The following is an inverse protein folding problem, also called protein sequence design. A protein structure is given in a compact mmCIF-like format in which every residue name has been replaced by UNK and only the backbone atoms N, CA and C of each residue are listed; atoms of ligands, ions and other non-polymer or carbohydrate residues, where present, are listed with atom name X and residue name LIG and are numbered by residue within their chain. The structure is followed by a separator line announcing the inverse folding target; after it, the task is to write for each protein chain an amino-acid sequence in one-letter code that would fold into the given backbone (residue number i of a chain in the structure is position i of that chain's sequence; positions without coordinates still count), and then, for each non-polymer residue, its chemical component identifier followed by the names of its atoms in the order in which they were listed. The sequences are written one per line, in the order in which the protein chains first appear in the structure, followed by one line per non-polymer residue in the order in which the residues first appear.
data_IF_957946910063
#
_entry.id   IF_957946910063
#
_cell.length_a   1.000
_cell.length_b   1.000
_cell.length_c   1.000
_cell.angle_alpha   90.00
_cell.angle_beta   90.00
_cell.angle_gamma   90.00
#
_symmetry.space_group_name_H-M   'P 1'
#
loop_
_entity.id
_entity.type
_entity.pdbx_description
1 polymer ?
#
# COMPACT_ATOMS: atom_id res chain seq x y z
N UNK A 1 -0.89 25.23 -15.90
CA UNK A 1 -2.24 26.14 -15.51
C UNK A 1 -2.34 24.37 -15.21
N UNK A 2 -2.88 24.16 -13.56
CA UNK A 2 -3.07 22.96 -13.17
C UNK A 2 -4.64 22.89 -13.00
N UNK A 3 -5.41 22.17 -13.86
CA UNK A 3 -6.60 22.36 -13.76
C UNK A 3 -7.02 21.73 -12.39
N UNK A 4 -8.26 22.55 -12.20
CA UNK A 4 -8.98 22.40 -10.64
C UNK A 4 -9.16 20.87 -10.13
N UNK A 5 -9.71 20.25 -9.14
CA UNK A 5 -9.57 19.09 -8.47
C UNK A 5 -10.58 18.33 -8.82
N UNK A 6 -11.89 19.92 -8.91
CA UNK A 6 -13.44 19.65 -8.58
C UNK A 6 -13.69 19.52 -10.40
N UNK A 7 -13.30 20.16 -11.41
CA UNK A 7 -13.08 19.98 -12.79
C UNK A 7 -12.45 19.06 -13.45
N UNK A 8 -11.87 17.97 -12.67
CA UNK A 8 -11.14 17.01 -13.06
C UNK A 8 -12.52 15.32 -12.31
N UNK A 9 -13.07 15.98 -11.46
CA UNK A 9 -14.47 15.03 -11.20
C UNK A 9 -15.52 14.69 -11.76
N UNK A 10 -16.05 15.98 -12.91
CA UNK A 10 -17.20 15.84 -13.58
C UNK A 10 -17.40 15.03 -14.86
N UNK A 11 -15.88 14.35 -15.35
CA UNK A 11 -15.55 13.55 -16.30
C UNK A 11 -15.68 12.57 -16.01
N UNK A 12 -16.38 11.46 -16.53
CA UNK A 12 -16.61 10.20 -16.50
C UNK A 12 -15.22 9.74 -16.78
N UNK A 13 -14.26 9.49 -16.03
CA UNK A 13 -13.42 9.55 -16.20
C UNK A 13 -12.02 8.94 -17.09
N UNK A 14 -12.75 8.23 -17.69
CA UNK A 14 -12.14 6.46 -19.00
C UNK A 14 -13.27 6.61 -20.02
N UNK A 15 -13.09 6.21 -21.36
CA UNK A 15 -13.99 5.84 -22.14
C UNK A 15 -14.25 4.39 -22.20
N UNK A 16 -15.38 4.00 -22.68
CA UNK A 16 -15.90 2.73 -22.90
C UNK A 16 -15.05 1.93 -24.13
N UNK A 17 -14.94 2.34 -24.83
CA UNK A 17 -14.46 1.98 -26.23
C UNK A 17 -13.84 2.86 -27.34
N UNK A 18 -12.81 2.95 -28.40
CA UNK A 18 -12.24 3.42 -29.26
C UNK A 18 -13.03 4.35 -29.82
N UNK A 19 -14.25 4.06 -30.37
CA UNK A 19 -15.06 5.19 -30.98
C UNK A 19 -15.76 6.18 -29.52
N UNK A 20 -16.08 5.85 -28.73
CA UNK A 20 -16.05 6.39 -27.47
C UNK A 20 -15.14 7.23 -26.87
N UNK A 21 -13.87 6.85 -26.97
CA UNK A 21 -12.63 7.79 -26.82
C UNK A 21 -12.69 9.44 -27.93
N UNK A 22 -13.10 9.16 -28.94
CA UNK A 22 -13.29 10.12 -29.93
C UNK A 22 -13.89 10.75 -29.57
N UNK A 23 -15.25 10.55 -28.90
CA UNK A 23 -16.48 11.29 -28.89
C UNK A 23 -15.85 12.21 -27.52
N UNK A 24 -15.49 11.89 -26.76
CA UNK A 24 -15.64 12.40 -25.50
C UNK A 24 -13.97 13.51 -25.76
N UNK A 25 -12.79 12.81 -26.52
CA UNK A 25 -12.27 13.86 -27.16
C UNK A 25 -12.64 15.09 -27.59
N UNK A 26 -13.86 14.96 -28.78
CA UNK A 26 -14.33 15.89 -29.30
C UNK A 26 -15.37 16.77 -28.41
N UNK A 27 -16.15 15.98 -27.35
CA UNK A 27 -17.16 17.21 -26.03
C UNK A 27 -16.08 17.46 -25.05
N UNK A 28 -14.46 16.96 -25.14
CA UNK A 28 -14.14 18.04 -24.24
C UNK A 28 -14.03 19.31 -25.08
N UNK A 29 -13.28 19.53 -26.68
CA UNK A 29 -13.03 21.05 -27.41
C UNK A 29 -14.70 21.56 -27.23
N UNK A 30 -15.67 21.10 -27.63
CA UNK A 30 -16.94 21.18 -27.79
C UNK A 30 -17.40 22.23 -26.20
N UNK A 31 -16.81 21.46 -25.12
CA UNK A 31 -17.30 22.10 -23.64
C UNK A 31 -16.65 23.10 -23.09
N UNK A 32 -15.20 23.53 -23.99
CA UNK A 32 -14.32 25.02 -23.95
C UNK A 32 -15.25 26.10 -23.52
N UNK A 33 -14.81 27.03 -22.19
CA UNK A 33 -15.28 28.14 -21.96
C UNK A 33 -14.92 29.36 -23.23
N UNK A 34 -15.44 30.05 -23.27
CA UNK A 34 -14.55 31.02 -24.81
C UNK A 34 -13.25 31.54 -24.56
N UNK A 35 -13.06 31.66 -22.62
CA UNK A 35 -12.47 31.98 -22.74
C UNK A 35 -10.71 31.04 -22.70
N UNK A 36 -11.07 29.66 -22.40
CA UNK A 36 -10.22 28.70 -22.16
C UNK A 36 -9.84 28.80 -23.79
N UNK A 37 -10.74 28.75 -24.64
CA UNK A 37 -10.86 28.21 -26.58
C UNK A 37 -9.63 29.49 -26.90
N UNK A 38 -9.54 30.42 -26.33
CA UNK A 38 -9.43 31.80 -26.68
C UNK A 38 -7.70 32.24 -26.08
N UNK A 39 -7.75 31.21 -25.19
CA UNK A 39 -6.42 31.57 -24.52
C UNK A 39 -4.93 31.09 -25.29
N UNK A 40 -3.85 31.81 -25.29
CA UNK A 40 -2.78 30.92 -25.61
C UNK A 40 -2.24 29.78 -25.48
N UNK A 41 -2.18 29.21 -26.71
CA UNK A 41 -1.66 27.73 -26.23
C UNK A 41 0.30 27.78 -26.11
N UNK A 42 0.47 28.26 -24.20
CA UNK A 42 2.37 28.07 -24.33
C UNK A 42 2.96 26.75 -24.62
N UNK A 43 2.34 25.50 -25.96
CA UNK A 43 3.11 24.83 -26.45
C UNK A 43 3.95 25.16 -26.52
N UNK A 44 4.91 24.54 -26.31
CA UNK A 44 6.43 24.87 -27.06
C UNK A 44 6.39 23.33 -27.93
N UNK A 45 6.27 23.94 -29.13
CA UNK A 45 6.10 22.86 -30.28
C UNK A 45 6.10 23.87 -31.60
N UNK A 46 7.21 24.01 -31.95
CA UNK A 46 7.43 24.10 -33.98
C UNK A 46 6.07 24.46 -34.37
N UNK A 47 5.33 26.01 -34.19
CA UNK A 47 4.39 26.51 -35.15
C UNK A 47 4.86 27.61 -35.78
N UNK A 48 6.18 27.57 -35.80
CA UNK A 48 7.25 28.98 -35.90
C UNK A 48 6.74 29.89 -35.49
N UNK A 49 5.95 31.52 -35.92
CA UNK A 49 6.29 32.62 -35.31
C UNK A 49 4.67 33.12 -35.09
N UNK A 50 3.29 31.90 -35.44
CA UNK A 50 2.55 31.65 -35.44
C UNK A 50 2.10 31.54 -33.77
N UNK A 51 1.07 32.25 -33.14
CA UNK A 51 0.12 31.94 -31.86
C UNK A 51 -0.66 30.99 -32.51
N UNK A 52 -1.07 29.97 -32.05
CA UNK A 52 -1.92 28.86 -31.91
C UNK A 52 -2.83 29.28 -30.46
N UNK A 53 -4.60 29.44 -31.07
CA UNK A 53 -5.61 29.53 -29.77
C UNK A 53 -5.50 27.59 -28.96
N UNK A 54 -5.85 27.83 -28.09
CA UNK A 54 -6.13 26.45 -27.66
C UNK A 54 -7.01 25.49 -27.97
N UNK A 55 -8.25 26.32 -28.59
CA UNK A 55 -9.48 25.74 -28.99
C UNK A 55 -8.17 24.79 -30.16
N UNK A 56 -7.88 25.55 -31.55
CA UNK A 56 -7.18 24.94 -32.38
C UNK A 56 -6.03 23.69 -31.89
N UNK A 57 -5.38 23.69 -31.26
CA UNK A 57 -4.71 22.68 -30.41
C UNK A 57 -4.92 21.67 -30.14
N UNK A 58 -6.46 22.02 -29.17
CA UNK A 58 -7.60 20.88 -29.00
C UNK A 58 -7.88 19.83 -30.30
N UNK A 59 -8.48 20.37 -31.09
CA UNK A 59 -9.08 20.33 -32.48
C UNK A 59 -8.03 19.84 -32.77
N UNK A 60 -6.58 20.07 -33.37
CA UNK A 60 -5.41 18.85 -34.04
C UNK A 60 -5.43 17.67 -33.01
N UNK A 61 -5.13 18.13 -31.51
CA UNK A 61 -5.28 16.77 -30.86
C UNK A 61 -6.11 15.56 -31.41
N UNK A 62 -8.00 15.62 -31.51
CA UNK A 62 -8.60 14.71 -31.42
C UNK A 62 -8.17 14.26 -32.77
N UNK A 63 -7.55 15.11 -33.99
CA UNK A 63 -7.34 14.79 -35.20
C UNK A 63 -6.12 13.84 -34.95
N UNK A 64 -5.35 13.79 -34.33
CA UNK A 64 -4.22 12.74 -33.91
C UNK A 64 -4.82 11.69 -33.07
N UNK A 65 -5.81 11.71 -32.17
CA UNK A 65 -6.77 10.58 -31.94
C UNK A 65 -7.30 9.95 -32.88
N UNK A 66 -7.87 10.10 -33.29
CA UNK A 66 -8.62 9.90 -34.69
C UNK A 66 -7.82 8.80 -35.75
N UNK A 67 -6.76 9.42 -35.61
CA UNK A 67 -5.46 8.48 -36.64
C UNK A 67 -5.11 7.75 -35.80
N UNK A 68 -4.77 7.71 -34.78
CA UNK A 68 -4.18 6.78 -33.67
C UNK A 68 -5.40 5.71 -33.62
N UNK A 69 -6.41 6.07 -33.74
CA UNK A 69 -7.35 4.82 -33.41
C UNK A 69 -7.41 4.25 -35.16
N UNK A 70 -7.41 4.84 -35.89
CA UNK A 70 -7.51 4.47 -37.49
C UNK A 70 -6.74 3.37 -37.54
N UNK A 71 -5.51 3.83 -36.93
CA UNK A 71 -4.13 3.06 -37.02
C UNK A 71 -4.04 1.68 -36.28
N UNK A 72 -4.57 1.82 -34.92
CA UNK A 72 -4.82 0.54 -34.50
C UNK A 72 -5.89 -0.36 -34.80
N UNK A 73 -7.24 0.15 -35.43
CA UNK A 73 -8.17 -0.84 -36.19
C UNK A 73 -7.42 -1.57 -37.38
N UNK A 74 -6.48 -0.59 -38.39
CA UNK A 74 -5.71 -1.63 -39.35
C UNK A 74 -4.92 -2.13 -38.80
N UNK A 75 -4.69 -2.43 -37.52
CA UNK A 75 -3.37 -3.12 -37.42
C UNK A 75 -3.90 -4.06 -36.59
N UNK A 76 -5.14 -4.71 -35.97
CA UNK A 76 -6.23 -5.29 -35.92
C UNK A 76 -6.70 -6.17 -37.08
N UNK A 77 -7.05 -5.52 -37.82
CA UNK A 77 -7.36 -5.93 -39.15
C UNK A 77 -6.34 -6.98 -40.04
N UNK A 78 -4.47 -6.45 -39.40
CA UNK A 78 -4.08 -7.05 -40.58
C UNK A 78 -3.01 -8.03 -39.25
N UNK A 79 -3.67 -8.65 -38.08
CA UNK A 79 -3.44 -9.84 -37.24
C UNK A 79 -4.72 -10.56 -37.09
N UNK A 80 -5.75 -10.56 -38.16
CA UNK A 80 -7.40 -11.17 -37.88
C UNK A 80 -6.90 -12.74 -37.58
N UNK A 81 -6.09 -13.03 -39.09
CA UNK A 81 -5.74 -14.58 -38.92
C UNK A 81 -5.31 -15.06 -38.04
N UNK A 82 -4.38 -14.42 -37.15
CA UNK A 82 -3.42 -14.79 -36.44
C UNK A 82 -4.38 -14.58 -34.74
N UNK A 83 -5.63 -13.54 -34.61
CA UNK A 83 -6.48 -13.57 -33.66
C UNK A 83 -7.28 -14.97 -33.51
N UNK A 84 -7.85 -15.24 -34.70
CA UNK A 84 -8.98 -15.81 -35.05
C UNK A 84 -7.97 -17.50 -34.81
N UNK A 85 -7.02 -17.56 -34.98
CA UNK A 85 -6.10 -19.42 -34.98
C UNK A 85 -6.06 -19.43 -33.71
N UNK A 86 -5.54 -18.07 -32.78
CA UNK A 86 -5.65 -18.37 -31.81
C UNK A 86 -5.91 -18.53 -30.37
N UNK A 87 -7.36 -18.04 -30.74
CA UNK A 87 -8.61 -17.70 -30.26
C UNK A 87 -8.64 -16.92 -29.23
N UNK A 88 -8.11 -15.81 -29.94
CA UNK A 88 -7.76 -14.44 -28.91
C UNK A 88 -8.86 -13.82 -28.05
N UNK A 89 -9.28 -13.67 -26.56
CA UNK A 89 -10.41 -13.26 -26.56
C UNK A 89 -10.44 -11.55 -27.25
N UNK A 90 -11.63 -11.55 -27.24
CA UNK A 90 -12.17 -9.69 -27.73
C UNK A 90 -11.44 -8.60 -27.09
N UNK A 91 -11.77 -9.28 -25.37
CA UNK A 91 -11.03 -8.21 -24.34
C UNK A 91 -9.92 -7.61 -24.73
N UNK A 92 -8.99 -8.77 -24.81
CA UNK A 92 -7.37 -8.87 -25.17
C UNK A 92 -7.28 -7.82 -26.37
N UNK A 93 -7.91 -7.88 -27.46
CA UNK A 93 -7.92 -7.23 -28.27
C UNK A 93 -8.06 -5.87 -27.98
N UNK A 94 -8.77 -5.48 -27.74
CA UNK A 94 -9.39 -3.95 -27.55
C UNK A 94 -8.21 -3.66 -26.82
N UNK A 95 -7.64 -4.56 -25.55
CA UNK A 95 -6.61 -4.17 -24.49
C UNK A 95 -5.27 -3.46 -25.73
N UNK A 96 -5.04 -4.44 -26.50
CA UNK A 96 -3.76 -4.11 -27.75
C UNK A 96 -4.02 -2.65 -28.16
N UNK A 97 -5.20 -2.63 -29.04
CA UNK A 97 -5.96 -1.06 -29.84
C UNK A 97 -5.48 -0.47 -28.61
N UNK A 98 -6.53 -0.09 -27.66
CA UNK A 98 -5.52 1.31 -26.94
C UNK A 98 -4.53 1.28 -26.11
N UNK A 99 -3.74 0.10 -25.99
CA UNK A 99 -2.18 0.63 -25.89
C UNK A 99 -1.44 1.21 -27.11
N UNK A 100 -1.64 0.26 -28.27
CA UNK A 100 -1.21 1.18 -29.28
C UNK A 100 -1.65 2.57 -29.43
N UNK A 101 -3.18 3.04 -29.12
CA UNK A 101 -3.35 4.31 -29.40
C UNK A 101 -3.06 5.49 -28.09
N UNK A 102 -2.61 4.52 -26.81
CA UNK A 102 -2.06 5.07 -25.68
C UNK A 102 -0.62 5.43 -26.09
N UNK A 103 0.26 4.28 -26.86
CA UNK A 103 1.68 4.90 -27.22
C UNK A 103 1.85 6.45 -27.69
N UNK A 104 1.08 5.72 -28.84
CA UNK A 104 1.17 6.98 -30.15
C UNK A 104 0.81 8.28 -29.91
N UNK A 105 -0.27 8.61 -28.75
CA UNK A 105 -0.18 9.56 -28.31
C UNK A 105 0.01 10.24 -27.05
N UNK A 106 0.73 9.64 -25.87
CA UNK A 106 1.07 9.88 -24.39
C UNK A 106 2.59 10.17 -24.74
N UNK A 107 3.27 9.60 -26.39
CA UNK A 107 4.69 9.64 -26.29
C UNK A 107 5.04 10.94 -27.41
N UNK A 108 3.77 11.63 -27.55
CA UNK A 108 4.18 13.22 -28.25
C UNK A 108 3.87 14.04 -26.85
N UNK A 109 4.92 15.26 -27.50
CA UNK A 109 5.05 16.51 -26.64
C UNK A 109 3.79 17.01 -27.07
N UNK A 110 3.56 17.67 -26.02
CA UNK A 110 2.26 18.67 -26.12
C UNK A 110 0.76 18.33 -25.94
N UNK A 111 0.73 17.24 -25.27
CA UNK A 111 -0.48 16.91 -25.02
C UNK A 111 -1.13 17.72 -24.27
N UNK A 112 -2.78 17.92 -24.22
CA UNK A 112 -3.25 18.57 -23.42
C UNK A 112 -3.81 17.72 -22.23
N UNK A 113 -3.60 18.49 -21.32
CA UNK A 113 -3.78 17.91 -19.78
C UNK A 113 -4.99 16.82 -19.59
N UNK A 114 -5.91 17.39 -19.92
CA UNK A 114 -7.43 17.08 -20.28
C UNK A 114 -7.18 15.59 -20.47
N UNK A 115 -7.00 15.90 -22.15
CA UNK A 115 -6.86 14.04 -22.94
C UNK A 115 -6.14 13.96 -22.62
N UNK A 116 -4.83 14.13 -22.17
CA UNK A 116 -3.56 12.98 -21.63
C UNK A 116 -4.72 12.13 -20.40
N UNK A 117 -4.98 12.88 -19.15
CA UNK A 117 -5.56 11.83 -18.06
C UNK A 117 -7.05 11.40 -19.15
N UNK A 118 -7.98 11.37 -19.62
CA UNK A 118 -8.61 10.84 -20.31
C UNK A 118 -7.91 9.37 -21.32
N UNK A 119 -7.03 9.51 -21.81
CA UNK A 119 -6.42 8.56 -22.05
C UNK A 119 -5.59 7.04 -21.56
N UNK A 120 -4.97 8.01 -20.36
CA UNK A 120 -4.41 7.16 -19.32
C UNK A 120 -5.45 6.35 -18.33
N UNK A 121 -6.32 7.21 -18.03
CA UNK A 121 -7.41 6.19 -17.23
C UNK A 121 -8.10 5.37 -18.22
N UNK A 122 -8.32 6.04 -19.43
CA UNK A 122 -8.82 4.65 -20.14
C UNK A 122 -8.10 3.37 -20.81
N UNK A 123 -7.00 4.03 -20.81
CA UNK A 123 -6.03 2.19 -21.01
C UNK A 123 -5.90 1.53 -19.41
N UNK A 124 -5.85 2.35 -18.55
CA UNK A 124 -5.94 1.23 -17.22
C UNK A 124 -7.16 0.83 -16.94
N UNK A 125 -8.05 1.30 -17.50
CA UNK A 125 -9.67 0.33 -17.38
C UNK A 125 -9.53 -0.21 -18.15
N UNK A 126 -9.39 -0.55 -19.35
CA UNK A 126 -8.98 -1.60 -20.00
C UNK A 126 -8.16 -2.57 -19.80
N UNK A 127 -7.23 -2.26 -19.27
CA UNK A 127 -5.67 -3.35 -18.55
C UNK A 127 -6.54 -4.12 -17.62
N UNK A 128 -7.28 -2.89 -16.50
CA UNK A 128 -8.02 -3.87 -15.28
C UNK A 128 -9.23 -4.70 -15.98
N UNK A 129 -9.60 -4.39 -16.37
CA UNK A 129 -10.32 -5.23 -17.01
C UNK A 129 -10.23 -6.57 -17.91
N UNK A 130 -8.93 -6.47 -17.89
CA UNK A 130 -8.29 -7.84 -18.63
C UNK A 130 -7.75 -8.65 -17.70
N UNK A 131 -7.25 -7.78 -16.43
CA UNK A 131 -6.39 -7.82 -15.21
C UNK A 131 -7.07 -7.68 -14.17
N UNK A 132 -7.82 -8.58 -13.55
CA UNK A 132 -8.84 -8.57 -12.12
C UNK A 132 -7.81 -7.85 -11.03
N UNK A 133 -7.00 -9.01 -11.24
CA UNK A 133 -5.87 -9.12 -10.19
C UNK A 133 -4.99 -7.92 -10.17
N UNK A 134 -5.00 -7.01 -11.13
CA UNK A 134 -3.86 -6.18 -11.09
C UNK A 134 -5.04 -4.46 -10.53
N UNK A 135 -6.20 -4.73 -10.71
CA UNK A 135 -6.95 -4.38 -10.10
C UNK A 135 -7.20 -3.86 -8.34
N UNK A 136 -7.22 -5.00 -8.17
CA UNK A 136 -6.80 -5.29 -6.41
C UNK A 136 -6.01 -5.77 -5.56
N UNK A 137 -4.55 -5.15 -6.90
CA UNK A 137 -3.37 -4.44 -6.34
C UNK A 137 -3.50 -3.19 -5.96
N UNK A 138 -3.51 -2.46 -6.89
CA UNK A 138 -3.89 -0.94 -7.18
C UNK A 138 -5.15 -0.90 -5.58
N UNK A 139 -6.10 -0.99 -5.81
CA UNK A 139 -6.94 -1.00 -4.94
C UNK A 139 -6.41 -1.11 -3.80
N UNK A 140 -5.33 -2.54 -2.96
CA UNK A 140 -4.61 -2.19 -1.84
C UNK A 140 -3.49 -1.04 -1.52
N UNK A 141 -2.95 -0.68 -2.20
CA UNK A 141 -1.65 0.22 -2.51
C UNK A 141 -2.56 1.67 -2.39
N UNK A 142 -3.85 1.79 -3.03
CA UNK A 142 -4.18 2.99 -2.62
C UNK A 142 -5.32 3.23 -1.45
N UNK A 143 -5.59 1.58 -0.58
CA UNK A 143 -5.39 2.26 1.10
C UNK A 143 -4.52 2.41 1.40
N UNK A 144 -3.37 1.59 1.31
CA UNK A 144 -2.56 2.02 2.29
C UNK A 144 -2.17 3.10 2.45
N UNK A 145 -1.80 4.00 0.82
CA UNK A 145 -1.55 5.22 0.24
C UNK A 145 -2.34 6.04 1.81
N UNK A 146 -3.75 6.10 1.31
CA UNK A 146 -5.22 7.00 2.22
C UNK A 146 -4.54 6.51 3.44
N UNK A 147 -4.61 5.46 4.31
CA UNK A 147 -3.74 4.82 5.53
C UNK A 147 -2.73 5.56 6.26
N UNK A 148 -2.12 5.81 5.38
CA UNK A 148 -0.97 6.25 5.51
C UNK A 148 -0.91 8.31 5.59
N UNK A 149 -1.86 9.01 4.66
CA UNK A 149 -2.35 9.70 4.64
C UNK A 149 -2.66 10.44 5.83
N UNK A 150 -3.82 9.46 6.31
CA UNK A 150 -4.77 9.51 7.42
C UNK A 150 -3.80 9.54 8.68
N UNK A 151 -2.34 8.94 8.96
CA UNK A 151 -1.68 8.53 10.44
C UNK A 151 -0.91 9.74 9.94
N UNK A 152 -0.33 10.16 8.65
CA UNK A 152 0.68 11.39 8.45
C UNK A 152 -0.28 12.52 9.38
N UNK A 153 -1.60 12.70 8.91
CA UNK A 153 -2.51 13.94 9.47
C UNK A 153 -2.98 13.60 10.82
N UNK A 154 -2.84 12.70 11.53
CA UNK A 154 -3.01 11.80 13.12
C UNK A 154 -2.11 12.34 13.74
N UNK A 155 -0.87 11.94 13.28
CA UNK A 155 0.38 12.52 14.31
C UNK A 155 1.63 12.67 14.03
N UNK A 156 1.01 14.21 13.26
CA UNK A 156 1.86 15.16 12.75
C UNK A 156 1.19 16.38 13.16
N UNK A 157 1.76 17.57 13.40
CA UNK A 157 1.39 19.02 13.59
C UNK A 157 1.25 19.67 12.44
N UNK A 158 0.04 20.33 11.79
CA UNK A 158 0.45 21.33 10.51
C UNK A 158 1.79 21.77 10.70
N UNK A 159 2.05 22.29 11.48
CA UNK A 159 3.41 23.58 11.33
C UNK A 159 4.59 22.57 12.30
N UNK A 160 4.95 21.02 12.13
CA UNK A 160 5.93 20.20 11.95
C UNK A 160 6.74 20.06 10.99
N UNK A 161 8.05 20.44 10.83
CA UNK A 161 8.55 19.92 9.42
C UNK A 161 8.34 19.05 8.74
N UNK A 162 8.18 17.99 7.74
CA UNK A 162 7.97 16.81 7.06
C UNK A 162 9.02 15.68 8.24
N UNK A 163 8.14 15.09 8.88
CA UNK A 163 8.50 14.31 9.53
C UNK A 163 8.45 12.89 8.54
N UNK A 164 9.78 12.24 9.27
CA UNK A 164 10.30 10.84 8.47
C UNK A 164 8.79 9.56 8.44
N UNK A 165 9.48 8.55 7.80
CA UNK A 165 8.09 7.81 7.95
C UNK A 165 8.68 6.79 9.70
N UNK A 166 9.52 6.86 9.99
CA UNK A 166 10.22 5.90 11.03
C UNK A 166 9.74 6.76 12.62
N UNK A 167 9.60 7.77 12.10
CA UNK A 167 9.48 8.86 13.53
C UNK A 167 7.72 8.37 13.46
N UNK A 168 7.33 9.10 12.42
CA UNK A 168 5.98 8.80 12.53
C UNK A 168 5.32 7.51 13.11
N UNK A 169 6.09 6.57 12.68
CA UNK A 169 5.32 4.57 13.04
C UNK A 169 5.95 5.20 14.77
N UNK A 170 7.00 5.52 15.66
CA UNK A 170 7.32 5.73 16.91
C UNK A 170 6.01 6.59 17.11
N UNK A 171 5.53 8.02 16.54
CA UNK A 171 4.85 8.52 17.31
C UNK A 171 3.58 7.86 17.42
N UNK A 172 2.67 6.47 16.73
CA UNK A 172 1.63 5.92 16.58
C UNK A 172 2.23 5.04 17.46
N UNK A 173 3.49 4.17 17.80
CA UNK A 173 3.33 3.36 18.87
C UNK A 173 3.23 3.91 19.99
N UNK A 174 3.78 4.89 19.96
CA UNK A 174 3.63 5.74 21.97
C UNK A 174 2.05 5.85 22.03
N UNK A 175 1.32 6.28 20.94
CA UNK A 175 0.07 6.97 21.48
C UNK A 175 -1.04 5.66 21.31
N UNK A 176 -0.77 4.78 20.87
CA UNK A 176 -1.35 3.52 21.14
C UNK A 176 -0.60 2.44 21.95
N UNK A 177 -1.02 2.21 23.01
CA UNK A 177 -0.16 1.26 24.32
C UNK A 177 -0.57 -0.12 23.49
N UNK A 178 0.22 -1.31 24.12
CA UNK A 178 -0.20 -2.55 23.75
C UNK A 178 -1.32 -3.00 25.14
N UNK A 179 -2.33 -3.75 24.16
CA UNK A 179 -2.97 -4.38 24.79
C UNK A 179 -2.79 -5.46 25.79
N UNK A 180 -2.23 -5.46 26.86
CA UNK A 180 -1.55 -6.91 27.49
C UNK A 180 -2.27 -7.04 28.94
N UNK A 181 -2.38 -8.05 29.51
CA UNK A 181 -3.20 -8.29 30.33
C UNK A 181 -1.97 -7.85 31.89
N UNK A 182 -0.56 -8.26 31.62
CA UNK A 182 0.35 -7.45 32.79
C UNK A 182 0.30 -6.36 32.72
N UNK A 183 0.64 -6.52 34.64
CA UNK A 183 0.71 -5.30 35.05
C UNK A 183 1.72 -4.53 35.47
N UNK A 184 1.93 -3.41 35.35
CA UNK A 184 3.19 -2.17 35.47
C UNK A 184 4.48 -2.91 36.04
N UNK A 185 4.09 -3.67 37.16
CA UNK A 185 5.08 -4.04 38.52
C UNK A 185 5.75 -5.56 37.48
N UNK A 186 4.77 -6.45 37.38
CA UNK A 186 5.61 -7.93 35.77
C UNK A 186 6.53 -6.96 34.82
N UNK A 187 5.53 -6.09 33.82
CA UNK A 187 6.76 -5.55 33.21
C UNK A 187 7.74 -4.96 33.41
N UNK A 188 8.04 -4.68 34.97
CA UNK A 188 9.31 -3.78 34.88
C UNK A 188 10.20 -4.67 35.35
N UNK A 189 9.95 -6.05 36.10
CA UNK A 189 10.61 -7.22 36.81
C UNK A 189 10.98 -8.03 35.20
N UNK A 190 10.20 -7.54 34.33
CA UNK A 190 10.80 -8.48 33.22
C UNK A 190 11.66 -7.59 32.19
N UNK A 191 11.67 -6.15 32.49
CA UNK A 191 12.43 -5.42 31.95
C UNK A 191 13.98 -5.35 32.19
N UNK A 192 14.15 -6.01 34.05
CA UNK A 192 15.25 -6.58 34.24
C UNK A 192 16.21 -7.60 34.17
N UNK A 193 14.99 -8.55 33.49
CA UNK A 193 15.62 -9.25 33.05
C UNK A 193 16.91 -9.44 31.85
N UNK A 194 17.76 -10.64 31.36
CA UNK A 194 18.18 -10.10 30.29
C UNK A 194 17.64 -11.32 28.95
N UNK A 195 17.58 -11.36 28.04
CA UNK A 195 17.30 -11.61 27.03
C UNK A 195 17.44 -13.32 26.71
N UNK A 196 18.40 -13.77 27.14
CA UNK A 196 18.71 -15.24 27.65
C UNK A 196 18.06 -15.88 28.77
N UNK A 197 17.38 -15.35 29.81
CA UNK A 197 16.81 -15.79 30.75
C UNK A 197 15.08 -15.52 30.37
N UNK A 198 14.73 -14.54 29.60
CA UNK A 198 13.33 -14.69 29.19
C UNK A 198 13.19 -15.67 28.02
N UNK A 199 14.18 -16.03 27.40
CA UNK A 199 13.76 -17.23 25.83
C UNK A 199 13.52 -18.64 27.15
N UNK A 200 14.61 -18.51 27.74
CA UNK A 200 14.55 -19.99 28.75
C UNK A 200 13.33 -19.88 29.32
N UNK A 201 12.37 -19.16 30.08
CA UNK A 201 11.21 -19.19 30.37
C UNK A 201 10.08 -19.20 29.19
N UNK A 202 10.26 -18.64 28.27
CA UNK A 202 9.42 -18.63 27.27
C UNK A 202 9.32 -20.25 26.70
N UNK A 203 10.20 -21.12 26.70
CA UNK A 203 10.50 -22.45 26.24
C UNK A 203 10.49 -23.49 27.51
N UNK A 204 9.86 -23.08 29.03
CA UNK A 204 9.64 -23.84 29.89
C UNK A 204 9.00 -24.86 29.74
N UNK A 205 7.79 -25.05 29.34
CA UNK A 205 6.74 -25.96 28.74
C UNK A 205 7.79 -27.04 27.96
N UNK A 206 8.37 -26.83 27.58
CA UNK A 206 9.67 -28.12 26.24
C UNK A 206 9.96 -28.61 27.16
N UNK A 207 10.32 -27.92 29.25
CA UNK A 207 10.90 -29.16 29.74
C UNK A 207 10.33 -29.89 30.49
N UNK A 208 9.04 -29.98 30.37
CA UNK A 208 7.82 -31.07 31.36
C UNK A 208 8.14 -32.76 30.88
N UNK A 209 8.77 -32.78 29.44
CA UNK A 209 8.74 -33.81 29.08
C UNK A 209 10.09 -34.61 29.63
N UNK A 210 11.25 -33.74 30.60
CA UNK A 210 11.94 -34.71 31.68
C UNK A 210 11.30 -34.92 32.48
N UNK A 211 10.62 -33.93 33.30
CA UNK A 211 9.90 -33.86 34.50
C UNK A 211 8.93 -34.70 35.00
N UNK A 212 7.93 -35.11 33.84
CA UNK A 212 6.92 -35.86 33.95
C UNK A 212 7.60 -37.46 34.69
N UNK A 213 8.33 -38.25 33.73
CA UNK A 213 9.40 -39.35 34.21
C UNK A 213 9.24 -39.55 35.34
N UNK A 214 9.78 -37.95 36.32
CA UNK A 214 10.31 -37.69 37.44
C UNK A 214 9.13 -37.84 38.40
N UNK A 215 7.78 -37.08 37.85
CA UNK A 215 6.37 -36.84 38.97
C UNK A 215 6.08 -38.71 38.77
N UNK A 216 6.11 -38.88 37.65
CA UNK A 216 5.54 -40.80 37.95
C UNK A 216 6.37 -41.64 38.74
N UNK A 217 7.60 -41.22 38.96
CA UNK A 217 8.66 -42.15 39.93
C UNK A 217 8.29 -41.71 41.19
N UNK A 218 8.08 -40.17 41.71
CA UNK A 218 7.84 -40.08 42.72
C UNK A 218 6.65 -40.18 43.65
N UNK A 219 5.64 -40.80 42.74
CA UNK A 219 3.95 -41.42 42.66
C UNK A 219 3.93 -42.83 43.13
N UNK A 220 4.79 -44.17 42.03
CA UNK A 220 4.84 -45.38 42.18
C UNK A 220 6.29 -45.73 43.15
N UNK A 221 6.90 -44.80 43.89
CA UNK A 221 7.68 -45.13 44.71
C UNK A 221 7.47 -44.34 46.19
N UNK A 222 6.63 -45.40 46.63
CA UNK A 222 5.83 -45.48 48.29
C UNK A 222 6.52 -44.47 48.96
N UNK A 223 5.98 -43.50 49.21
CA UNK A 223 6.81 -42.61 50.37
C UNK A 223 6.57 -40.90 49.45
N UNK A 224 6.54 -40.81 48.10
CA UNK A 224 6.76 -39.20 47.59
C UNK A 224 5.78 -38.74 47.17
N UNK A 225 4.70 -38.86 47.88
CA UNK A 225 3.60 -37.60 48.06
C UNK A 225 3.28 -36.16 47.85
N UNK A 226 4.27 -35.65 49.01
CA UNK A 226 4.50 -34.51 48.95
C UNK A 226 5.51 -34.01 47.96
N UNK A 227 6.52 -34.56 47.63
CA UNK A 227 7.51 -34.39 46.87
C UNK A 227 6.42 -34.46 45.54
N UNK A 228 5.64 -35.19 45.20
CA UNK A 228 5.19 -35.01 44.01
C UNK A 228 4.27 -33.88 43.46
N UNK A 229 3.55 -33.47 44.63
CA UNK A 229 2.73 -32.11 44.52
C UNK A 229 3.33 -30.81 45.23
N UNK A 230 4.77 -31.06 45.52
CA UNK A 230 5.71 -29.62 45.25
C UNK A 230 5.86 -29.50 43.91
N UNK A 231 6.11 -30.88 42.91
CA UNK A 231 6.28 -30.95 41.25
C UNK A 231 5.13 -29.99 40.75
N UNK A 232 4.08 -30.67 41.33
CA UNK A 232 2.63 -29.93 40.88
C UNK A 232 2.65 -28.45 40.92
N UNK A 233 2.85 -28.40 41.91
CA UNK A 233 2.60 -26.91 42.20
C UNK A 233 3.87 -25.86 41.52
N UNK A 234 5.33 -26.40 41.18
CA UNK A 234 6.00 -25.73 40.64
C UNK A 234 5.91 -26.06 39.22
N UNK A 235 5.51 -27.09 38.51
CA UNK A 235 5.07 -26.94 37.33
C UNK A 235 3.49 -26.16 36.71
N UNK A 236 2.86 -25.90 37.36
CA UNK A 236 1.72 -24.75 37.44
C UNK A 236 2.04 -23.41 37.69
N UNK A 237 2.93 -23.10 38.69
CA UNK A 237 3.45 -21.54 38.59
C UNK A 237 4.51 -21.47 37.78
N UNK A 238 5.04 -22.49 37.61
CA UNK A 238 6.09 -22.09 36.62
C UNK A 238 5.38 -21.48 34.69
N UNK A 239 4.22 -22.45 34.42
CA UNK A 239 3.45 -22.55 33.53
C UNK A 239 2.56 -21.01 33.55
N UNK A 240 2.37 -20.96 34.76
CA UNK A 240 1.57 -19.15 34.60
C UNK A 240 2.99 -18.47 34.61
N UNK A 241 4.33 -18.07 35.05
CA UNK A 241 4.95 -17.58 35.07
C UNK A 241 5.15 -17.46 33.24
N UNK A 242 5.78 -18.47 32.84
CA UNK A 242 6.11 -18.42 31.35
C UNK A 242 5.09 -18.01 30.37
N UNK A 243 3.49 -18.47 31.11
CA UNK A 243 2.46 -17.70 29.66
C UNK A 243 2.90 -16.20 29.85
N UNK A 244 3.25 -15.45 30.81
CA UNK A 244 3.23 -14.10 31.24
C UNK A 244 4.79 -13.32 30.32
N UNK A 245 5.59 -14.32 30.75
CA UNK A 245 6.55 -14.20 29.67
C UNK A 245 6.54 -13.91 28.32
N UNK A 246 5.87 -14.89 27.44
CA UNK A 246 5.43 -15.36 26.33
C UNK A 246 4.71 -14.25 26.29
N UNK A 247 3.88 -13.37 26.28
CA UNK A 247 2.90 -12.32 26.43
C UNK A 247 4.11 -10.84 26.29
N UNK A 248 4.47 -10.91 27.53
CA UNK A 248 6.20 -9.54 27.59
C UNK A 248 6.70 -9.81 26.55
N UNK A 249 7.03 -11.12 25.54
CA UNK A 249 7.86 -11.40 25.00
C UNK A 249 7.27 -10.88 23.41
N UNK A 250 5.72 -11.72 23.04
CA UNK A 250 5.28 -11.03 22.15
C UNK A 250 4.59 -10.11 21.69
N UNK A 251 4.45 -9.16 22.90
CA UNK A 251 3.92 -7.72 22.56
C UNK A 251 4.14 -7.01 23.41
N UNK A 252 4.59 -6.78 24.54
CA UNK A 252 5.35 -5.63 25.29
C UNK A 252 7.07 -5.11 23.72
N UNK A 253 8.04 -6.00 24.11
CA UNK A 253 9.11 -6.10 23.34
C UNK A 253 9.07 -5.86 21.80
N UNK A 254 7.90 -6.16 20.83
CA UNK A 254 7.77 -5.55 19.43
C UNK A 254 7.48 -4.09 19.78
N UNK A 255 6.45 -3.66 20.90
CA UNK A 255 5.82 -2.48 20.71
C UNK A 255 6.71 -1.76 21.32
N UNK A 256 8.20 -1.60 21.96
CA UNK A 256 9.28 -1.12 22.77
C UNK A 256 10.44 -1.00 21.46
N UNK A 257 10.13 -1.93 20.56
CA UNK A 257 11.02 -1.55 19.32
C UNK A 257 10.35 -0.70 18.24
N UNK A 258 9.20 -0.98 17.94
CA UNK A 258 8.57 0.40 17.02
C UNK A 258 8.34 1.35 17.87
N UNK A 259 7.92 1.71 19.08
CA UNK A 259 8.03 2.93 19.65
C UNK A 259 9.43 3.52 19.84
N UNK A 260 10.06 3.06 19.71
CA UNK A 260 11.84 3.30 19.95
C UNK A 260 12.35 3.58 21.48
N UNK A 261 11.48 3.06 22.21
CA UNK A 261 11.98 3.14 23.75
C UNK A 261 12.81 1.84 24.40
N UNK A 262 12.75 1.15 23.50
CA UNK A 262 14.51 0.34 23.31
C UNK A 262 15.21 0.99 23.53
N UNK A 263 16.04 2.00 22.93
CA UNK A 263 17.31 2.77 23.35
C UNK A 263 17.34 3.32 24.21
N UNK A 264 16.64 4.10 24.50
CA UNK A 264 16.45 4.66 26.16
C UNK A 264 16.74 3.43 26.83
N UNK A 265 16.40 2.36 26.97
CA UNK A 265 16.06 1.34 28.35
C UNK A 265 17.36 0.89 28.24
N UNK A 266 18.22 0.15 27.13
CA UNK A 266 19.15 -0.55 27.41
C UNK A 266 20.64 1.12 27.39
N UNK A 267 20.48 2.06 27.03
CA UNK A 267 21.41 3.28 27.22
C UNK A 267 21.12 3.37 28.89
N UNK A 268 20.16 3.40 29.92
CA UNK A 268 20.17 3.66 31.25
C UNK A 268 20.52 2.40 31.78
N UNK A 269 20.07 0.98 31.37
CA UNK A 269 20.71 -0.13 31.93
C UNK A 269 22.19 -0.39 31.83
N UNK A 270 22.69 0.27 30.82
CA UNK A 270 24.29 0.25 30.62
C UNK A 270 25.15 1.34 31.61
N UNK A 271 24.30 2.60 31.93
CA UNK A 271 24.99 3.58 32.46
C UNK A 271 24.54 3.23 34.25
N UNK A 272 23.56 2.26 34.69
CA UNK A 272 23.30 2.70 35.85
C UNK A 272 23.89 1.02 36.24
N UNK A 273 24.78 0.44 36.00
CA UNK A 273 26.10 -0.62 36.28
C UNK A 273 27.41 -0.51 36.37
N UNK A 274 27.62 0.97 36.39
CA UNK A 274 28.97 1.30 36.99
C UNK A 274 28.77 2.11 38.11
#
# INVERSE_FOLDING_TARGET
MIMSFKDAQNYKEYADSTDDLIKKCEDIVNNLTPEEANAKCNCIIQFGDRIITNKEHYEDYVRYVKDAVKGAKRQTESMKNYYERYSVPKAYIELEEMKYIYNQICTKSGTPPQMEQLIRNTYEEFKYRNSPSLRRKKEEEERRIKQMQEDVKKYTSPDEPTVGYAELMRRKAAANPPKTSLSQDEIRRFDMMSEEWLVKWCHFSYNWYWVVPCLLLCIVANGGLIAAIGLIVFMICGEIYSMRVQEYCGVILPWYRDSGKTLEKRIINKYIKK
#
